data_IF_297431787502
#
_entry.id   IF_297431787502
#
_cell.length_a   1.000
_cell.length_b   1.000
_cell.length_c   1.000
_cell.angle_alpha   90.00
_cell.angle_beta   90.00
_cell.angle_gamma   90.00
#
_symmetry.space_group_name_H-M   'P 1'
#
loop_
_entity.id
_entity.type
_entity.pdbx_description
1 polymer ?
#
# COMPACT_ATOMS: atom_id res chain seq x y z
N UNK A 1 40.69 -24.09 22.76
CA UNK A 1 39.80 -23.80 23.76
C UNK A 1 38.42 -22.10 22.76
N UNK A 2 37.62 -22.41 22.45
CA UNK A 2 36.49 -21.75 22.06
C UNK A 2 36.02 -20.83 22.84
N UNK A 3 36.25 -19.87 23.83
CA UNK A 3 36.05 -18.76 24.52
C UNK A 3 34.26 -19.07 23.69
N UNK A 4 33.55 -18.77 25.00
CA UNK A 4 32.33 -18.48 24.93
C UNK A 4 32.29 -16.96 25.25
N UNK A 5 32.05 -16.46 23.90
CA UNK A 5 32.52 -14.74 23.99
C UNK A 5 30.73 -13.99 23.73
N UNK A 6 30.34 -13.99 25.23
CA UNK A 6 29.28 -12.83 25.60
C UNK A 6 28.61 -11.99 24.76
N UNK A 7 29.54 -11.24 24.55
CA UNK A 7 29.22 -10.20 23.45
C UNK A 7 28.84 -10.21 22.20
N UNK A 8 28.95 -11.96 20.87
CA UNK A 8 28.49 -12.12 20.22
C UNK A 8 26.77 -13.24 20.53
N UNK A 9 26.56 -13.38 21.97
CA UNK A 9 25.60 -13.90 22.86
C UNK A 9 24.92 -12.77 22.91
N UNK A 10 25.09 -11.44 23.44
CA UNK A 10 24.30 -10.66 23.53
C UNK A 10 23.89 -9.38 22.35
N UNK A 11 24.82 -9.99 20.97
CA UNK A 11 24.48 -9.62 20.00
C UNK A 11 23.28 -10.33 19.22
N UNK A 12 22.97 -11.80 19.37
CA UNK A 12 22.11 -12.45 18.79
C UNK A 12 21.06 -11.92 19.86
N UNK A 13 21.16 -11.92 21.04
CA UNK A 13 19.89 -11.88 22.18
C UNK A 13 19.38 -10.06 21.67
N UNK A 14 19.95 -9.22 20.69
CA UNK A 14 19.14 -8.34 20.56
C UNK A 14 18.86 -8.40 19.38
N UNK A 15 19.42 -9.27 18.40
CA UNK A 15 18.86 -9.31 17.28
C UNK A 15 17.68 -10.05 17.12
N UNK A 16 17.84 -10.93 17.85
CA UNK A 16 15.93 -11.81 18.40
C UNK A 16 14.95 -10.70 19.41
N UNK A 17 15.83 -9.50 20.20
CA UNK A 17 15.01 -8.33 20.42
C UNK A 17 13.46 -8.36 19.55
N UNK A 18 12.04 -8.97 20.07
CA UNK A 18 10.90 -9.07 19.63
C UNK A 18 10.69 -7.43 19.09
N UNK A 19 10.57 -8.21 17.73
CA UNK A 19 9.47 -7.14 16.74
C UNK A 19 8.89 -5.74 17.69
N UNK A 20 8.90 -4.85 18.50
CA UNK A 20 8.49 -4.05 18.89
C UNK A 20 7.18 -3.13 17.92
N UNK A 21 7.40 -3.49 16.62
CA UNK A 21 6.53 -3.03 15.56
C UNK A 21 5.58 -4.28 15.93
N UNK A 22 5.48 -5.37 15.78
CA UNK A 22 4.19 -6.29 16.22
C UNK A 22 3.09 -5.31 17.68
N UNK A 23 3.40 -5.08 18.79
CA UNK A 23 2.73 -4.64 19.59
C UNK A 23 2.25 -3.50 19.87
N UNK A 24 2.67 -2.68 18.43
CA UNK A 24 2.02 -1.14 18.06
C UNK A 24 1.03 -1.10 16.80
N UNK A 25 0.40 -0.73 17.20
CA UNK A 25 -1.30 -0.94 16.20
C UNK A 25 -0.13 -0.50 14.83
N UNK A 26 0.74 0.45 14.66
CA UNK A 26 1.57 0.87 13.45
C UNK A 26 2.23 -0.38 12.74
N UNK A 27 2.90 -1.31 13.53
CA UNK A 27 3.44 -2.54 12.64
C UNK A 27 2.21 -3.90 12.35
N UNK A 28 1.23 -4.12 12.76
CA UNK A 28 0.35 -4.64 12.19
C UNK A 28 -0.08 -4.19 11.37
N UNK A 29 -0.27 -2.51 11.22
CA UNK A 29 -1.15 -1.93 9.70
C UNK A 29 0.20 -2.08 8.88
N UNK A 30 1.35 -2.20 9.11
CA UNK A 30 2.54 -1.64 8.51
C UNK A 30 2.48 -3.01 6.96
N UNK A 31 2.58 -4.64 8.02
CA UNK A 31 2.59 -6.00 7.32
C UNK A 31 1.38 -5.73 6.31
N UNK A 32 0.53 -5.34 6.62
CA UNK A 32 -0.71 -5.51 5.67
C UNK A 32 -0.86 -4.99 4.26
N UNK A 33 -0.46 -3.34 4.68
CA UNK A 33 -0.53 -2.10 3.62
C UNK A 33 0.31 -2.67 2.48
N UNK A 34 1.69 -3.27 2.16
CA UNK A 34 1.63 -3.91 1.07
C UNK A 34 1.29 -4.59 0.44
N UNK A 35 0.50 -5.27 0.84
CA UNK A 35 -0.50 -7.00 0.60
C UNK A 35 -2.04 -5.82 -0.28
N UNK A 36 -2.84 -5.22 0.52
CA UNK A 36 -3.70 -4.34 0.31
C UNK A 36 -3.00 -3.24 -0.93
N UNK A 37 -1.81 -3.04 -1.42
CA UNK A 37 -1.49 -1.70 -2.47
C UNK A 37 -1.44 -2.40 -2.98
N UNK A 38 -0.62 -4.07 -3.46
CA UNK A 38 -0.75 -4.68 -4.29
C UNK A 38 -1.71 -5.20 -4.62
N UNK A 39 -3.02 -5.54 -3.87
CA UNK A 39 -4.50 -6.05 -4.25
C UNK A 39 -5.31 -4.57 -5.13
N UNK A 40 -5.04 -3.68 -4.48
CA UNK A 40 -5.84 -2.44 -5.23
C UNK A 40 -4.82 -1.99 -6.10
N UNK A 41 -3.74 -2.22 -6.82
CA UNK A 41 -2.91 -1.55 -8.02
C UNK A 41 -4.03 -3.00 -9.29
N UNK A 42 -3.69 -4.26 -8.81
CA UNK A 42 -4.48 -5.11 -9.79
C UNK A 42 -5.78 -4.98 -9.91
N UNK A 43 -6.25 -4.88 -8.84
CA UNK A 43 -8.27 -3.98 -9.13
C UNK A 43 -8.53 -3.09 -9.65
N UNK A 44 -7.25 -2.18 -9.25
CA UNK A 44 -7.85 -0.60 -10.12
C UNK A 44 -7.20 -0.85 -12.02
N UNK A 45 -6.32 -1.58 -12.27
CA UNK A 45 -6.06 -2.05 -13.49
C UNK A 45 -7.20 -2.85 -13.97
N UNK A 46 -8.12 -3.61 -13.38
CA UNK A 46 -9.07 -4.53 -13.73
C UNK A 46 -10.12 -3.39 -14.28
N UNK A 47 -10.49 -2.18 -13.03
CA UNK A 47 -11.27 -1.81 -13.46
C UNK A 47 -11.32 -0.46 -14.35
N UNK A 48 -9.99 -0.32 -15.26
CA UNK A 48 -9.48 0.44 -15.32
C UNK A 48 -9.61 -0.01 -17.58
N UNK A 49 -9.52 -1.47 -17.22
CA UNK A 49 -9.60 -2.13 -18.61
C UNK A 49 -11.22 -2.01 -18.97
N UNK A 50 -11.90 -2.64 -17.93
CA UNK A 50 -13.63 -2.83 -17.85
C UNK A 50 -14.28 -1.41 -18.08
N UNK A 51 -13.66 -0.27 -17.79
CA UNK A 51 -14.28 1.05 -18.07
C UNK A 51 -13.63 1.42 -19.01
N UNK A 52 -12.54 1.26 -19.75
CA UNK A 52 -11.84 1.53 -20.98
C UNK A 52 -12.77 0.91 -21.93
N UNK A 53 -13.34 -0.33 -22.24
CA UNK A 53 -13.62 -1.38 -23.02
C UNK A 53 -15.31 -0.96 -22.84
N UNK A 54 -16.08 -0.61 -21.46
CA UNK A 54 -17.25 -0.43 -21.61
C UNK A 54 -17.65 1.02 -22.37
N UNK A 55 -16.75 2.26 -22.51
CA UNK A 55 -16.63 3.37 -23.86
C UNK A 55 -16.68 2.76 -24.94
N UNK A 56 -15.68 1.86 -25.18
CA UNK A 56 -15.31 1.65 -26.96
C UNK A 56 -16.85 0.68 -27.26
N UNK A 57 -16.88 0.00 -26.34
CA UNK A 57 -17.96 -0.94 -26.95
C UNK A 57 -19.36 -0.28 -26.74
N UNK A 58 -19.30 1.11 -26.47
CA UNK A 58 -20.95 1.62 -26.24
C UNK A 58 -21.52 2.38 -27.85
N UNK A 59 -20.66 1.82 -28.79
CA UNK A 59 -21.21 2.10 -30.31
C UNK A 59 -22.57 3.28 -30.34
N UNK A 60 -22.24 4.32 -29.83
CA UNK A 60 -22.89 5.15 -29.98
C UNK A 60 -24.29 5.57 -28.76
N UNK A 61 -24.48 4.67 -28.20
CA UNK A 61 -25.57 4.78 -27.14
C UNK A 61 -24.88 5.47 -26.31
N UNK A 62 -26.06 6.80 -26.18
CA UNK A 62 -25.65 7.72 -24.87
C UNK A 62 -25.19 7.27 -23.38
N UNK A 63 -26.20 6.10 -23.33
CA UNK A 63 -26.57 5.65 -22.14
C UNK A 63 -25.40 4.72 -21.63
N UNK A 64 -25.09 3.75 -22.76
CA UNK A 64 -23.44 3.09 -22.50
C UNK A 64 -22.40 4.14 -22.43
N UNK A 65 -22.11 4.95 -23.33
CA UNK A 65 -21.36 6.01 -23.03
C UNK A 65 -21.18 6.28 -22.12
N UNK A 66 -22.30 7.19 -21.12
CA UNK A 66 -22.66 7.28 -19.96
C UNK A 66 -22.36 6.69 -18.69
N UNK A 67 -22.86 5.31 -18.81
CA UNK A 67 -22.34 4.47 -17.73
C UNK A 67 -20.80 3.70 -17.86
N UNK A 68 -19.92 4.15 -18.86
CA UNK A 68 -18.55 3.41 -19.34
C UNK A 68 -17.66 4.71 -18.61
N UNK A 69 -18.16 6.34 -18.93
CA UNK A 69 -17.94 7.53 -18.32
C UNK A 69 -17.43 7.57 -16.62
N UNK A 70 -19.13 7.24 -16.58
CA UNK A 70 -19.29 6.87 -14.97
C UNK A 70 -17.84 5.91 -13.92
N UNK A 71 -18.17 4.65 -14.78
CA UNK A 71 -16.99 3.79 -14.36
C UNK A 71 -15.63 4.49 -14.19
N UNK A 72 -15.20 5.06 -15.03
CA UNK A 72 -14.14 5.64 -15.20
C UNK A 72 -14.02 6.64 -14.12
N UNK A 73 -14.51 7.52 -14.36
CA UNK A 73 -14.49 8.37 -13.02
C UNK A 73 -14.25 8.00 -11.62
N UNK A 74 -15.38 6.82 -11.64
CA UNK A 74 -14.92 6.19 -10.16
C UNK A 74 -13.94 4.97 -9.86
N UNK A 75 -13.32 4.90 -10.99
CA UNK A 75 -11.82 4.31 -10.84
C UNK A 75 -10.49 4.99 -10.99
N UNK A 76 -10.89 6.32 -11.50
CA UNK A 76 -9.79 7.37 -11.45
C UNK A 76 -10.40 7.77 -9.83
N UNK A 77 -11.17 8.52 -9.09
CA UNK A 77 -11.04 8.74 -8.20
C UNK A 77 -10.60 7.87 -6.85
N UNK A 78 -10.29 6.34 -6.92
CA UNK A 78 -10.19 5.50 -6.34
C UNK A 78 -8.64 5.70 -6.43
N UNK A 79 -8.13 5.68 -7.62
CA UNK A 79 -6.76 5.99 -8.15
C UNK A 79 -6.08 6.96 -7.27
N UNK A 80 -6.69 8.08 -7.31
CA UNK A 80 -6.44 9.35 -6.64
C UNK A 80 -6.33 9.67 -4.71
N UNK A 81 -6.99 8.82 -4.47
CA UNK A 81 -7.64 8.63 -3.22
C UNK A 81 -6.07 7.65 -2.04
N UNK A 82 -5.32 6.57 -3.34
CA UNK A 82 -4.79 5.77 -2.67
C UNK A 82 -3.19 6.45 -3.18
N UNK A 83 -2.86 7.12 -4.12
CA UNK A 83 -2.06 7.85 -4.56
C UNK A 83 -2.01 9.00 -3.55
N UNK A 84 -3.13 9.62 -3.22
CA UNK A 84 -2.83 11.12 -2.18
C UNK A 84 -2.41 10.11 -0.27
N UNK A 85 -3.07 9.05 -0.39
CA UNK A 85 -2.98 8.62 0.90
C UNK A 85 -1.52 8.10 0.85
N UNK A 86 -0.46 7.90 0.16
CA UNK A 86 1.04 7.96 -0.30
C UNK A 86 1.41 9.10 0.45
N UNK A 87 0.85 10.22 -0.23
CA UNK A 87 1.98 11.22 -0.06
C UNK A 87 1.44 11.88 1.60
N UNK A 88 0.16 11.41 1.94
CA UNK A 88 -0.07 11.69 3.78
C UNK A 88 0.89 10.77 4.05
N UNK A 89 0.82 9.86 4.11
CA UNK A 89 1.73 9.14 4.86
C UNK A 89 3.03 9.55 4.82
N UNK A 90 3.79 9.69 3.89
CA UNK A 90 5.36 9.89 3.67
C UNK A 90 5.37 11.64 4.15
N UNK A 91 4.33 12.30 4.22
CA UNK A 91 4.65 13.67 4.79
C UNK A 91 4.49 13.18 6.50
N UNK A 92 3.76 12.76 6.72
CA UNK A 92 3.54 12.23 8.36
C UNK A 92 4.75 11.67 8.67
N UNK A 93 5.25 10.51 7.93
CA UNK A 93 6.39 9.83 8.11
C UNK A 93 7.76 10.42 8.79
N UNK A 94 7.97 11.77 7.90
CA UNK A 94 8.69 12.77 8.10
C UNK A 94 8.50 13.71 9.49
N UNK A 95 7.25 14.17 8.98
CA UNK A 95 7.17 14.80 10.75
C UNK A 95 7.26 14.47 12.16
N UNK A 96 6.75 12.98 12.05
CA UNK A 96 6.84 12.05 13.38
C UNK A 96 8.39 11.70 13.02
N UNK A 97 9.51 11.50 12.29
CA UNK A 97 10.60 10.49 12.77
C UNK A 97 10.47 9.33 12.66
N UNK A 98 9.72 8.89 12.09
CA UNK A 98 9.38 7.22 11.78
C UNK A 98 9.84 6.82 10.77
N UNK A 99 11.26 6.63 10.37
CA UNK A 99 12.05 6.16 9.28
C UNK A 99 11.32 4.52 8.84
N UNK A 100 10.57 4.20 9.55
CA UNK A 100 9.99 2.56 9.42
C UNK A 100 9.04 2.70 8.62
N UNK A 101 8.32 4.09 7.93
CA UNK A 101 7.21 3.98 6.93
C UNK A 101 7.73 4.12 5.85
N UNK A 102 8.75 4.65 5.73
CA UNK A 102 9.66 4.78 4.75
C UNK A 102 9.76 3.16 3.91
N UNK A 103 9.85 2.35 4.44
CA UNK A 103 10.84 0.99 4.38
C UNK A 103 9.00 0.00 3.96
N UNK A 104 8.44 0.69 4.13
CA UNK A 104 6.97 -0.25 4.10
C UNK A 104 6.03 0.01 2.40
N UNK A 105 6.79 0.98 2.06
CA UNK A 105 6.03 1.70 0.70
C UNK A 105 7.40 1.56 -0.29
#
# INVERSE_FOLDING_TARGET
MAAIDFGVLQQNLNETGYNQNLNTLGGIVSAFVPYVFGLAGIVLFLYFIWGGFGIMMSHGDPKATAAGKDRITRAVIGFVIIFAAFWIVQILGLILGISQFRNLF
#
